data_IF_588892697884
#
_entry.id   IF_588892697884
#
_cell.length_a   1.000
_cell.length_b   1.000
_cell.length_c   1.000
_cell.angle_alpha   90.00
_cell.angle_beta   90.00
_cell.angle_gamma   90.00
#
_symmetry.space_group_name_H-M   'P 1'
#
loop_
_entity.id
_entity.type
_entity.pdbx_description
1 polymer ?
#
# COMPACT_ATOMS: atom_id res chain seq x y z
N UNK A 1 -12.10 -57.26 41.78
CA UNK A 1 -11.13 -56.83 40.56
C UNK A 1 -11.49 -55.21 40.37
N UNK A 2 -10.52 -54.14 41.02
CA UNK A 2 -11.13 -52.74 40.70
C UNK A 2 -10.46 -52.32 39.57
N UNK A 3 -11.51 -51.85 38.43
CA UNK A 3 -11.56 -51.29 37.33
C UNK A 3 -11.44 -50.14 37.24
N UNK A 4 -10.06 -49.25 37.29
CA UNK A 4 -9.46 -47.48 37.47
C UNK A 4 -10.46 -47.32 35.84
N UNK A 5 -10.98 -46.14 35.62
CA UNK A 5 -11.44 -45.48 34.78
C UNK A 5 -10.40 -44.16 34.36
N UNK A 6 -9.51 -44.18 33.42
CA UNK A 6 -8.42 -43.08 33.46
C UNK A 6 -9.31 -42.10 32.64
N UNK A 7 -9.78 -41.12 32.98
CA UNK A 7 -10.31 -39.91 32.16
C UNK A 7 -8.88 -39.33 31.45
N UNK A 8 -9.33 -39.38 30.37
CA UNK A 8 -8.63 -38.40 29.66
C UNK A 8 -8.91 -36.72 29.36
N UNK A 9 -8.17 -36.26 30.03
CA UNK A 9 -8.42 -34.27 30.07
C UNK A 9 -8.29 -34.08 28.66
N UNK A 10 -8.78 -33.60 27.72
CA UNK A 10 -8.58 -32.78 26.15
C UNK A 10 -8.41 -31.63 26.86
N UNK A 11 -6.99 -30.74 26.63
CA UNK A 11 -6.48 -29.71 26.76
C UNK A 11 -6.81 -28.48 25.37
N UNK A 12 -7.81 -28.34 25.27
CA UNK A 12 -8.58 -27.44 24.29
C UNK A 12 -8.04 -26.24 24.02
N UNK A 13 -6.27 -26.44 23.37
CA UNK A 13 -6.08 -24.89 23.19
C UNK A 13 -6.64 -23.96 22.03
N UNK A 14 -6.75 -22.88 22.76
CA UNK A 14 -8.00 -21.79 22.47
C UNK A 14 -7.08 -20.65 21.70
N UNK A 15 -6.78 -21.09 20.24
CA UNK A 15 -6.16 -20.45 18.93
C UNK A 15 -6.42 -18.45 19.22
N UNK A 16 -5.67 -17.76 19.53
CA UNK A 16 -6.13 -16.69 19.68
C UNK A 16 -6.81 -16.40 18.18
N UNK A 17 -7.70 -15.33 18.18
CA UNK A 17 -8.85 -15.25 17.40
C UNK A 17 -7.78 -14.09 16.63
N UNK A 18 -7.58 -13.67 15.00
CA UNK A 18 -6.70 -12.62 14.48
C UNK A 18 -8.11 -11.55 14.34
N UNK A 19 -8.11 -10.36 14.77
CA UNK A 19 -9.08 -9.78 14.55
C UNK A 19 -9.71 -9.31 13.45
N UNK A 20 -10.67 -9.69 13.11
CA UNK A 20 -11.03 -9.65 11.50
C UNK A 20 -11.19 -8.22 11.19
N UNK A 21 -11.49 -7.29 11.50
CA UNK A 21 -11.55 -5.84 11.26
C UNK A 21 -10.34 -4.64 11.43
N UNK A 22 -9.24 -5.04 10.61
CA UNK A 22 -8.04 -3.89 10.33
C UNK A 22 -9.19 -3.07 9.49
N UNK A 23 -9.43 -1.71 9.29
CA UNK A 23 -10.09 -1.05 8.22
C UNK A 23 -9.46 -1.14 6.91
N UNK A 24 -10.29 -1.76 6.07
CA UNK A 24 -9.40 -2.21 4.78
C UNK A 24 -9.28 -0.87 3.99
N UNK A 25 -7.79 -0.86 3.30
CA UNK A 25 -8.12 0.30 2.10
C UNK A 25 -8.82 -0.53 1.03
N UNK A 26 -9.82 0.73 0.46
CA UNK A 26 -10.49 0.13 -0.75
C UNK A 26 -10.01 -0.06 -2.51
N UNK A 27 -10.00 -0.49 -3.25
CA UNK A 27 -8.71 -0.52 -4.41
C UNK A 27 -9.58 0.83 -5.23
N UNK A 28 -8.64 1.62 -6.12
CA UNK A 28 -8.86 2.68 -6.20
C UNK A 28 -9.42 2.62 -7.80
N UNK A 29 -10.81 2.17 -7.94
CA UNK A 29 -11.37 2.41 -9.39
C UNK A 29 -11.22 3.07 -10.21
N UNK A 30 -10.74 3.17 -11.30
CA UNK A 30 -11.06 4.11 -12.19
C UNK A 30 -9.62 4.91 -12.50
N UNK A 31 -8.46 4.60 -11.48
CA UNK A 31 -7.40 5.63 -10.96
C UNK A 31 -6.75 6.08 -12.33
N UNK A 32 -6.17 4.91 -13.20
CA UNK A 32 -5.71 5.67 -14.78
C UNK A 32 -6.60 6.89 -15.48
N UNK A 33 -7.56 7.13 -15.03
CA UNK A 33 -8.23 8.36 -15.34
C UNK A 33 -7.90 9.02 -14.43
N UNK A 34 -7.64 9.28 -13.26
CA UNK A 34 -7.16 10.62 -12.53
C UNK A 34 -6.11 11.18 -12.92
N UNK A 35 -5.55 12.65 -12.02
CA UNK A 35 -4.63 13.27 -12.54
C UNK A 35 -3.18 12.79 -12.58
N UNK A 36 -2.33 12.54 -13.16
CA UNK A 36 -1.18 11.34 -13.44
C UNK A 36 -0.28 12.13 -12.53
N UNK A 37 0.71 12.00 -11.63
CA UNK A 37 1.45 13.49 -10.96
C UNK A 37 2.87 13.41 -11.38
N UNK A 38 3.69 12.30 -10.99
CA UNK A 38 4.79 11.86 -12.31
C UNK A 38 5.42 10.44 -12.18
N UNK A 39 6.21 10.29 -12.55
CA UNK A 39 6.93 8.88 -13.21
C UNK A 39 8.11 8.97 -12.47
N UNK A 40 8.48 7.90 -12.45
CA UNK A 40 10.23 7.30 -12.08
C UNK A 40 10.60 5.99 -12.30
N UNK A 41 11.72 5.74 -12.91
CA UNK A 41 12.01 4.66 -13.03
C UNK A 41 13.43 4.24 -11.95
N UNK A 42 13.14 2.90 -11.64
CA UNK A 42 13.70 2.74 -10.81
C UNK A 42 15.03 1.10 -11.05
N UNK A 43 16.43 1.66 -11.59
CA UNK A 43 16.91 0.66 -12.16
C UNK A 43 17.99 -0.46 -11.25
N UNK A 44 18.54 -1.44 -11.76
CA UNK A 44 19.22 -2.26 -10.49
C UNK A 44 20.71 -1.33 -10.44
N UNK A 45 20.95 -1.44 -9.05
CA UNK A 45 21.90 -0.70 -8.23
C UNK A 45 21.05 0.78 -7.12
N UNK A 46 19.96 0.84 -7.37
CA UNK A 46 19.02 1.55 -6.21
C UNK A 46 18.55 1.15 -5.33
N UNK A 47 19.01 1.32 -4.30
CA UNK A 47 18.38 0.74 -2.90
C UNK A 47 17.53 0.00 -2.53
N UNK A 48 16.29 0.48 -3.34
CA UNK A 48 14.37 0.18 -3.54
C UNK A 48 14.34 -0.65 -4.81
N UNK A 49 15.52 -1.13 -5.42
CA UNK A 49 15.41 -1.97 -7.22
C UNK A 49 14.46 -3.31 -6.35
N UNK A 50 15.04 -3.92 -5.44
CA UNK A 50 14.81 -5.40 -5.09
C UNK A 50 13.06 -5.46 -5.26
N UNK A 51 12.48 -4.09 -4.29
CA UNK A 51 11.02 -4.38 -4.09
C UNK A 51 10.18 -3.57 -4.85
N UNK A 52 10.60 -2.45 -5.83
CA UNK A 52 10.06 -1.71 -6.54
C UNK A 52 10.51 -1.08 -7.52
N UNK A 53 11.98 -2.14 -8.07
CA UNK A 53 12.39 -2.09 -9.27
C UNK A 53 11.38 -2.33 -10.97
N UNK A 54 11.39 -1.02 -11.86
CA UNK A 54 10.09 -1.10 -12.70
C UNK A 54 10.23 0.30 -13.02
N UNK A 55 8.78 0.32 -13.46
CA UNK A 55 8.77 1.92 -13.68
C UNK A 55 7.14 1.87 -13.04
N UNK A 56 7.42 3.38 -12.34
CA UNK A 56 6.36 3.41 -11.08
C UNK A 56 5.30 4.87 -12.20
N UNK A 57 4.04 4.79 -11.97
CA UNK A 57 3.19 6.12 -12.48
C UNK A 57 2.65 6.71 -11.10
N UNK A 58 2.41 7.39 -10.45
CA UNK A 58 1.63 7.96 -9.46
C UNK A 58 0.51 9.09 -9.96
N UNK A 59 -0.65 8.15 -9.59
CA UNK A 59 -2.07 9.02 -9.87
C UNK A 59 -2.69 9.21 -8.88
N UNK A 60 -3.06 10.69 -8.44
CA UNK A 60 -3.91 11.21 -7.49
C UNK A 60 -5.50 12.09 -7.48
N UNK A 61 -6.51 11.75 -6.83
CA UNK A 61 -7.56 11.55 -7.06
C UNK A 61 -7.80 13.36 -6.70
N UNK A 62 -9.12 13.85 -6.85
CA UNK A 62 -9.32 15.55 -7.03
C UNK A 62 -9.02 15.95 -5.27
N UNK A 63 -9.62 15.22 -4.60
CA UNK A 63 -8.89 15.37 -2.96
C UNK A 63 -7.53 15.69 -2.43
N UNK A 64 -6.80 14.20 -2.92
CA UNK A 64 -4.82 14.32 -3.09
C UNK A 64 -4.73 15.81 -4.22
N UNK A 65 -4.91 16.10 -4.79
CA UNK A 65 -4.81 17.30 -5.56
C UNK A 65 -4.76 18.72 -4.82
N UNK A 66 -5.66 18.82 -3.59
CA UNK A 66 -5.97 19.74 -2.76
C UNK A 66 -5.17 19.30 -1.76
N UNK A 67 -4.46 18.33 -1.52
CA UNK A 67 -3.26 18.22 -0.21
C UNK A 67 -2.30 18.43 -0.80
N UNK A 68 -1.82 18.02 -2.20
CA UNK A 68 -0.81 18.39 -2.92
C UNK A 68 -0.46 19.85 -3.18
N UNK A 69 -1.24 20.98 -3.29
CA UNK A 69 -1.56 22.42 -3.14
C UNK A 69 -0.91 22.96 -1.46
N UNK A 70 -1.99 22.16 -0.66
CA UNK A 70 -1.85 22.83 0.66
C UNK A 70 -0.87 22.15 1.60
N UNK A 71 -0.28 21.40 0.96
CA UNK A 71 0.58 20.40 1.78
C UNK A 71 0.64 19.35 3.07
N UNK A 72 -1.53 19.46 3.29
CA UNK A 72 -2.11 19.09 4.24
C UNK A 72 -3.44 17.96 3.04
N UNK A 73 -3.34 16.77 3.46
CA UNK A 73 -4.19 15.93 2.57
C UNK A 73 -5.44 15.48 3.04
N UNK A 74 -6.42 15.98 2.68
CA UNK A 74 -8.25 16.13 3.44
C UNK A 74 -8.55 14.07 3.39
N UNK A 75 -9.56 13.95 4.10
CA UNK A 75 -10.11 12.69 4.08
C UNK A 75 -10.84 12.47 2.66
N UNK A 76 -10.30 10.77 2.12
CA UNK A 76 -11.02 10.70 1.21
C UNK A 76 -9.77 11.19 -0.22
N UNK A 77 -8.53 11.36 0.38
CA UNK A 77 -7.16 12.02 -0.43
C UNK A 77 -6.89 9.86 -0.85
N UNK A 78 -6.81 9.86 -2.31
CA UNK A 78 -6.41 9.13 -2.43
C UNK A 78 -5.15 9.06 -3.51
N UNK A 79 -4.15 8.05 -3.71
CA UNK A 79 -2.48 8.32 -4.27
C UNK A 79 -2.66 6.60 -4.54
N UNK A 80 -2.34 7.08 -5.51
CA UNK A 80 -1.79 5.30 -6.54
C UNK A 80 -0.68 5.04 -7.15
N UNK A 81 -0.09 4.28 -6.39
CA UNK A 81 1.36 3.77 -7.16
C UNK A 81 1.30 2.80 -7.82
N UNK A 82 1.27 3.26 -9.07
CA UNK A 82 1.15 1.82 -10.33
C UNK A 82 2.41 1.68 -10.68
N UNK A 83 2.93 0.34 -10.26
CA UNK A 83 4.16 -0.11 -10.28
C UNK A 83 4.36 -1.17 -11.34
N UNK A 84 4.88 -1.09 -12.56
CA UNK A 84 5.16 -1.69 -13.78
C UNK A 84 6.37 -2.53 -14.05
N UNK A 85 6.73 -3.81 -14.44
CA UNK A 85 7.58 -4.11 -15.15
C UNK A 85 8.41 -3.17 -16.03
N UNK A 86 9.90 -2.70 -16.33
CA UNK A 86 10.63 -1.84 -16.99
C UNK A 86 11.37 -2.93 -18.05
N UNK A 87 10.75 -3.27 -19.14
CA UNK A 87 12.14 -3.98 -19.68
C UNK A 87 12.20 -2.88 -20.62
N UNK A 88 13.79 -3.64 -21.32
CA UNK A 88 14.45 -2.13 -21.51
C UNK A 88 14.61 -2.91 -23.30
N UNK A 89 14.36 -2.67 -24.59
CA UNK A 89 14.48 -3.29 -25.78
C UNK A 89 15.26 -2.06 -26.57
N UNK A 90 15.72 -2.03 -27.76
CA UNK A 90 16.22 -1.05 -28.86
C UNK A 90 16.04 -0.03 -28.41
N UNK A 91 17.06 0.24 -26.94
CA UNK A 91 16.73 1.64 -26.20
C UNK A 91 16.10 2.38 -25.53
N UNK A 92 15.01 1.70 -25.49
CA UNK A 92 13.66 1.79 -25.23
C UNK A 92 13.46 1.13 -23.97
N UNK A 93 13.54 1.96 -23.04
CA UNK A 93 12.48 1.37 -21.58
C UNK A 93 10.50 1.17 -21.69
N UNK A 94 9.93 0.40 -21.59
CA UNK A 94 8.62 0.36 -22.09
C UNK A 94 7.76 -0.07 -20.55
N UNK A 95 6.60 0.13 -20.95
CA UNK A 95 6.08 -0.32 -19.71
C UNK A 95 5.94 -1.90 -19.82
N UNK A 96 6.14 -2.88 -19.06
CA UNK A 96 5.44 -4.59 -18.99
C UNK A 96 4.61 -4.71 -18.25
N UNK A 97 5.03 -5.59 -17.51
CA UNK A 97 3.40 -6.33 -16.49
C UNK A 97 2.98 -5.42 -15.36
N UNK A 98 2.06 -5.17 -14.84
CA UNK A 98 1.94 -4.39 -13.63
C UNK A 98 2.43 -5.65 -12.81
N UNK A 99 3.39 -5.05 -11.40
CA UNK A 99 3.78 -5.67 -10.42
C UNK A 99 2.54 -5.46 -9.37
N UNK A 100 2.53 -4.47 -8.94
CA UNK A 100 1.40 -3.69 -7.88
C UNK A 100 0.77 -2.55 -8.23
N UNK A 101 -0.33 -2.06 -7.53
CA UNK A 101 -1.02 -1.11 -7.45
C UNK A 101 -0.98 -0.84 -6.01
N UNK A 102 -0.21 -0.15 -5.80
CA UNK A 102 0.41 0.29 -3.98
C UNK A 102 -0.84 1.85 -3.93
N UNK A 103 -1.80 1.71 -2.87
CA UNK A 103 -2.49 2.54 -2.49
C UNK A 103 -2.22 3.23 -1.53
N UNK A 104 -2.19 4.71 -1.17
CA UNK A 104 -2.32 5.55 0.36
C UNK A 104 -4.23 5.93 0.21
N UNK A 105 -4.54 6.04 1.33
CA UNK A 105 -5.95 6.26 1.18
C UNK A 105 -6.18 7.30 2.87
N UNK A 106 -6.32 8.09 2.78
CA UNK A 106 -6.42 9.13 3.80
C UNK A 106 -8.22 8.96 4.41
N UNK A 107 -7.63 8.73 5.91
CA UNK A 107 -9.25 8.62 6.99
C UNK A 107 -8.05 8.85 8.30
N UNK A 108 -8.53 9.94 8.66
CA UNK A 108 -7.71 10.11 10.01
C UNK A 108 -8.14 9.62 11.00
N UNK A 109 -9.33 9.02 11.05
CA UNK A 109 -10.19 8.39 12.13
C UNK A 109 -9.86 6.60 11.90
N UNK A 110 -10.44 6.31 10.99
CA UNK A 110 -9.71 5.00 10.39
C UNK A 110 -8.48 4.61 10.60
N UNK A 111 -7.15 5.03 10.24
CA UNK A 111 -5.79 5.39 10.08
C UNK A 111 -4.91 6.06 11.15
N UNK A 112 -5.45 6.56 12.52
CA UNK A 112 -4.79 7.58 13.75
C UNK A 112 -3.49 6.60 13.89
N UNK A 113 -3.07 4.98 13.82
CA UNK A 113 -2.23 4.74 14.35
C UNK A 113 -1.02 5.04 12.78
N UNK A 114 -1.37 5.58 11.90
CA UNK A 114 -0.43 5.52 11.02
C UNK A 114 -0.35 7.13 10.21
N UNK A 115 -0.60 7.84 11.21
CA UNK A 115 -1.13 9.53 10.88
C UNK A 115 -2.45 9.51 9.74
N UNK A 116 -3.26 8.74 9.86
CA UNK A 116 -4.11 8.74 9.08
C UNK A 116 -4.94 8.42 7.63
N UNK A 117 -3.45 7.78 7.58
CA UNK A 117 -3.00 7.03 6.03
C UNK A 117 -3.08 5.63 5.89
N UNK A 118 -3.80 4.83 5.74
CA UNK A 118 -4.30 3.42 5.55
C UNK A 118 -3.03 3.21 3.79
N UNK A 119 -2.63 1.99 4.14
CA UNK A 119 -1.63 1.96 2.63
C UNK A 119 -2.22 0.41 2.70
N UNK A 120 -2.37 -0.39 1.10
CA UNK A 120 -2.65 -1.25 0.66
C UNK A 120 -1.89 -1.64 -0.68
N UNK A 121 -1.34 -2.58 -0.97
CA UNK A 121 -0.87 -3.09 -2.34
C UNK A 121 -2.15 -4.50 -3.18
N UNK A 122 -2.16 -3.97 -3.64
CA UNK A 122 -2.97 -5.00 -5.30
C UNK A 122 -2.16 -5.72 -6.66
N UNK A 123 -1.65 -7.02 -6.20
CA UNK A 123 -0.71 -7.57 -6.51
C UNK A 123 -1.66 -7.79 -8.31
N UNK A 124 -0.41 -7.32 -9.13
CA UNK A 124 -0.56 -7.62 -10.54
C UNK A 124 -2.03 -6.53 -11.27
N UNK A 125 -2.27 -5.68 -9.70
CA UNK A 125 -3.35 -4.43 -9.94
C UNK A 125 -4.37 -5.19 -9.90
N UNK A 126 -4.63 -6.70 -8.86
CA UNK A 126 -5.78 -7.37 -8.61
C UNK A 126 -6.10 -7.27 -7.85
N UNK A 127 -7.50 -6.41 -7.56
CA UNK A 127 -8.13 -6.58 -6.13
C UNK A 127 -8.57 -7.48 -5.03
N UNK A 128 -8.46 -8.70 -5.45
CA UNK A 128 -8.35 -9.53 -4.99
C UNK A 128 -7.51 -10.22 -4.20
N UNK A 129 -5.91 -9.65 -4.82
CA UNK A 129 -4.87 -9.96 -3.99
C UNK A 129 -4.24 -8.80 -3.62
N UNK A 130 -4.71 -8.82 -2.09
CA UNK A 130 -3.89 -7.74 -1.14
C UNK A 130 -2.56 -8.40 -0.79
N UNK A 131 -2.17 -7.76 -0.56
CA UNK A 131 -0.25 -7.95 -0.74
C UNK A 131 0.12 -7.65 0.34
N UNK A 132 -0.26 -5.93 1.37
CA UNK A 132 -0.04 -5.91 2.36
C UNK A 132 -0.68 -5.77 3.87
N UNK A 133 -2.34 -5.75 3.76
CA UNK A 133 -2.94 -5.95 4.70
C UNK A 133 -2.78 -5.53 6.27
N UNK A 134 -2.73 -6.81 7.05
CA UNK A 134 -2.08 -6.09 8.50
C UNK A 134 -0.72 -5.42 8.79
N UNK A 135 0.43 -6.20 7.64
CA UNK A 135 1.67 -5.46 7.53
C UNK A 135 2.14 -3.90 6.80
N UNK A 136 1.00 -3.25 7.10
CA UNK A 136 0.54 -1.72 6.32
C UNK A 136 1.76 -0.91 6.89
N UNK A 137 2.05 -1.04 8.68
CA UNK A 137 2.27 -0.48 9.72
C UNK A 137 3.96 -0.47 9.50
N UNK A 138 4.89 -1.43 9.34
CA UNK A 138 6.32 -2.46 9.03
C UNK A 138 6.44 -2.17 7.46
N UNK A 139 5.38 -2.17 6.57
CA UNK A 139 6.29 -2.67 5.27
C UNK A 139 5.75 -0.74 4.47
N UNK A 140 4.94 -0.24 5.10
CA UNK A 140 4.67 1.11 3.67
C UNK A 140 4.90 2.08 5.17
N UNK A 141 4.01 2.18 6.29
CA UNK A 141 4.44 3.56 7.00
C UNK A 141 5.68 3.69 7.48
N UNK A 142 6.41 2.64 7.86
CA UNK A 142 7.59 3.13 8.40
C UNK A 142 8.61 4.24 7.57
N UNK A 143 8.59 3.43 6.44
CA UNK A 143 9.16 4.33 5.56
C UNK A 143 8.89 6.07 5.35
N UNK A 144 7.81 6.08 5.15
CA UNK A 144 6.78 6.99 5.16
C UNK A 144 6.94 8.10 6.47
N UNK A 145 6.70 7.65 7.49
CA UNK A 145 7.11 8.64 8.89
C UNK A 145 8.54 9.34 8.69
N UNK A 146 9.57 9.33 7.41
CA UNK A 146 10.39 10.24 6.82
C UNK A 146 9.50 11.71 6.16
N UNK A 147 8.47 11.40 5.80
CA UNK A 147 7.78 12.50 5.08
C UNK A 147 6.36 12.81 6.20
N UNK A 148 6.48 13.06 7.10
CA UNK A 148 5.95 13.54 8.59
C UNK A 148 5.47 14.84 8.08
N UNK A 149 5.95 15.43 7.99
CA UNK A 149 6.28 17.69 7.73
C UNK A 149 5.52 17.35 6.51
N UNK A 150 5.47 16.73 5.36
CA UNK A 150 4.76 16.68 3.99
C UNK A 150 3.63 15.34 3.75
N UNK A 151 3.03 15.59 5.05
CA UNK A 151 2.16 14.56 5.67
C UNK A 151 2.13 12.89 5.16
N UNK A 152 3.14 12.82 5.18
CA UNK A 152 3.64 11.29 4.66
C UNK A 152 3.77 11.13 3.21
N UNK A 153 3.70 11.80 2.71
CA UNK A 153 3.40 11.86 1.78
C UNK A 153 4.58 12.44 0.04
N UNK A 154 5.72 10.73 -0.39
CA UNK A 154 7.02 11.63 -0.77
C UNK A 154 7.07 12.29 -2.29
N UNK A 155 5.95 12.57 -2.74
CA UNK A 155 5.87 13.08 -4.49
C UNK A 155 5.44 14.60 -4.04
N UNK A 156 5.94 15.54 -5.34
CA UNK A 156 5.09 16.46 -5.81
C UNK A 156 4.40 16.46 -7.18
N UNK A 157 3.43 17.39 -7.29
CA UNK A 157 3.34 17.65 -8.29
C UNK A 157 4.08 18.62 -9.23
N UNK A 158 3.86 18.48 -10.79
CA UNK A 158 4.89 19.26 -11.62
C UNK A 158 3.89 21.01 -11.47
N UNK A 159 4.78 21.60 -12.09
CA UNK A 159 4.05 23.05 -12.04
C UNK A 159 3.25 22.75 -13.50
#
# INVERSE_FOLDING_TARGET
MKRSLAALAFLVYAVPAVPADAPQVPYPDGYRGWRHVKSMVIQPGHPLHETFGGIHHLYANKKALEGYKTGKFPDGSVIVFDLLEAPVADNAITEGKRKVAGVMYKDAKKYSATGGWGYEGFGGGDRSKRVVGAKAETACHACHVARKDQDYVFSATRD
#
